data_IF_160059283382
#
_entry.id   IF_160059283382
#
_cell.length_a   1.000
_cell.length_b   1.000
_cell.length_c   1.000
_cell.angle_alpha   90.00
_cell.angle_beta   90.00
_cell.angle_gamma   90.00
#
_symmetry.space_group_name_H-M   'P 1'
#
loop_
_entity.id
_entity.type
_entity.pdbx_description
1 polymer ?
#
# COMPACT_ATOMS: atom_id res chain seq x y z
N UNK A 1 40.44 10.59 67.18
CA UNK A 1 40.38 11.68 66.08
C UNK A 1 40.33 11.41 64.49
N UNK A 2 38.97 10.94 64.28
CA UNK A 2 37.99 11.60 63.47
C UNK A 2 39.31 12.62 62.18
N UNK A 3 38.86 11.79 60.96
CA UNK A 3 37.79 11.67 60.07
C UNK A 3 38.61 10.65 59.06
N UNK A 4 36.95 9.76 58.47
CA UNK A 4 36.99 8.94 57.16
C UNK A 4 37.04 10.32 55.94
N UNK A 5 37.47 9.85 54.66
CA UNK A 5 36.67 8.63 54.06
C UNK A 5 37.75 8.61 52.71
N UNK A 6 37.34 7.28 52.40
CA UNK A 6 38.26 6.22 51.31
C UNK A 6 37.41 6.50 50.43
N UNK A 7 38.16 6.71 49.05
CA UNK A 7 38.02 6.21 47.76
C UNK A 7 36.79 5.42 46.91
N UNK A 8 35.93 6.28 46.36
CA UNK A 8 34.86 6.61 45.39
C UNK A 8 35.10 5.85 44.02
N UNK A 9 34.99 4.20 44.27
CA UNK A 9 35.12 3.08 43.16
C UNK A 9 34.02 3.13 42.57
N UNK A 10 33.97 3.02 41.26
CA UNK A 10 32.79 2.67 40.25
C UNK A 10 32.34 1.23 41.24
N UNK A 11 31.30 1.26 41.43
CA UNK A 11 30.12 -0.31 40.78
C UNK A 11 28.86 -0.43 41.23
N UNK A 12 27.77 -0.64 40.40
CA UNK A 12 27.06 -1.40 40.89
C UNK A 12 25.27 -1.12 41.10
N UNK A 13 24.87 -0.29 40.32
CA UNK A 13 23.45 0.29 40.50
C UNK A 13 22.12 -1.29 40.41
N UNK A 14 22.25 -1.90 42.14
CA UNK A 14 21.25 -2.75 41.66
C UNK A 14 19.75 -2.35 42.63
N UNK A 15 18.71 -1.77 41.89
CA UNK A 15 17.77 -1.20 42.41
C UNK A 15 16.97 -2.12 42.97
N UNK A 16 16.26 -1.84 43.69
CA UNK A 16 15.61 -3.05 45.03
C UNK A 16 14.29 -2.91 44.60
N UNK A 17 13.63 -4.11 45.21
CA UNK A 17 12.26 -4.03 45.29
C UNK A 17 10.73 -4.40 44.91
N UNK A 18 10.93 -5.61 44.72
CA UNK A 18 9.65 -6.36 45.05
C UNK A 18 8.39 -6.73 45.27
N UNK A 19 7.73 -7.78 44.74
CA UNK A 19 6.45 -8.17 45.10
C UNK A 19 7.01 -9.19 43.78
N UNK A 20 6.90 -10.69 43.97
CA UNK A 20 6.64 -11.85 44.39
C UNK A 20 5.75 -13.34 43.13
N UNK A 21 6.66 -14.13 42.42
CA UNK A 21 5.65 -15.47 42.70
C UNK A 21 4.39 -15.60 41.59
N UNK A 22 4.41 -16.12 40.87
CA UNK A 22 4.81 -17.37 40.66
C UNK A 22 4.81 -17.90 39.04
N UNK A 23 5.97 -18.70 39.02
CA UNK A 23 5.98 -20.17 38.10
C UNK A 23 5.61 -20.50 36.49
N UNK A 24 6.07 -20.75 36.33
CA UNK A 24 5.78 -21.55 35.08
C UNK A 24 4.78 -21.11 33.71
N UNK A 25 5.62 -20.31 32.76
CA UNK A 25 5.15 -20.32 31.39
C UNK A 25 6.30 -19.90 30.80
N UNK A 26 7.23 -20.93 29.83
CA UNK A 26 7.72 -20.79 28.27
C UNK A 26 7.66 -18.96 27.91
N UNK A 27 9.05 -18.81 27.98
CA UNK A 27 9.87 -18.53 26.58
C UNK A 27 8.95 -17.87 25.41
N UNK A 28 8.59 -16.75 25.20
CA UNK A 28 8.52 -16.63 23.70
C UNK A 28 8.21 -15.03 24.05
N UNK A 29 9.17 -13.83 23.41
CA UNK A 29 9.03 -12.38 22.87
C UNK A 29 7.74 -11.76 23.72
N UNK A 30 7.71 -10.41 24.59
CA UNK A 30 7.38 -9.88 24.13
C UNK A 30 7.40 -9.09 23.42
N UNK A 31 6.60 -9.04 22.24
CA UNK A 31 6.41 -8.45 21.27
C UNK A 31 5.20 -7.12 21.93
N UNK A 32 5.85 -5.90 21.91
CA UNK A 32 4.90 -5.10 22.56
C UNK A 32 3.77 -4.94 21.30
N UNK A 33 2.84 -5.36 21.73
CA UNK A 33 1.35 -5.30 21.42
C UNK A 33 1.64 -3.79 20.56
N UNK A 34 1.86 -3.49 19.82
CA UNK A 34 1.44 -2.20 18.59
C UNK A 34 0.34 -2.51 18.85
N UNK A 35 -0.90 -1.38 18.90
CA UNK A 35 -2.44 -1.76 19.02
C UNK A 35 -2.17 -2.57 17.49
N UNK A 36 -2.87 -3.57 18.09
CA UNK A 36 -3.49 -4.32 16.47
C UNK A 36 -4.68 -3.66 16.04
N UNK A 37 -4.65 -2.93 15.14
CA UNK A 37 -5.87 -2.28 14.43
C UNK A 37 -5.10 -2.76 13.20
N UNK A 38 -5.63 -4.31 13.45
CA UNK A 38 -6.63 -5.22 13.05
C UNK A 38 -7.90 -4.24 12.50
N UNK A 39 -7.52 -3.03 11.91
CA UNK A 39 -8.59 -2.62 11.01
C UNK A 39 -9.09 -3.91 10.01
N UNK A 40 -10.05 -4.65 10.58
CA UNK A 40 -10.87 -5.07 9.65
C UNK A 40 -11.01 -4.35 8.68
N UNK A 41 -10.24 -4.52 7.25
CA UNK A 41 -10.46 -3.94 6.13
C UNK A 41 -11.31 -5.27 5.92
N UNK A 42 -12.75 -4.80 6.06
CA UNK A 42 -13.69 -5.16 5.01
C UNK A 42 -13.32 -4.70 3.66
N UNK A 43 -12.98 -6.28 3.42
CA UNK A 43 -12.15 -6.15 1.86
C UNK A 43 -13.04 -5.84 0.87
N UNK A 44 -13.42 -4.12 1.08
CA UNK A 44 -13.96 -3.67 -0.07
C UNK A 44 -13.16 -3.86 -1.20
N UNK A 45 -13.61 -4.88 -1.42
CA UNK A 45 -13.07 -5.67 -2.91
C UNK A 45 -13.06 -4.79 -4.13
N UNK A 46 -12.36 -4.08 -4.17
CA UNK A 46 -12.51 -3.07 -4.82
C UNK A 46 -12.13 -3.92 -6.20
N UNK A 47 -12.96 -3.94 -7.31
CA UNK A 47 -13.53 -4.84 -8.16
C UNK A 47 -12.56 -4.70 -8.97
N UNK A 48 -11.60 -3.63 -8.78
CA UNK A 48 -10.25 -3.97 -9.96
C UNK A 48 -9.18 -4.60 -9.64
N UNK A 49 -8.27 -4.20 -9.82
CA UNK A 49 -6.84 -4.57 -9.16
C UNK A 49 -6.87 -4.60 -7.70
N UNK A 50 -6.38 -5.90 -6.93
CA UNK A 50 -5.65 -5.81 -5.78
C UNK A 50 -4.64 -6.12 -5.85
N UNK A 51 -3.52 -4.86 -5.13
CA UNK A 51 -1.92 -4.93 -4.98
C UNK A 51 -1.67 -4.20 -3.68
N UNK A 52 -0.46 -4.92 -2.85
CA UNK A 52 0.15 -4.86 -1.88
C UNK A 52 1.35 -3.78 -2.14
N UNK A 53 1.62 -3.38 -3.69
CA UNK A 53 2.52 -2.48 -3.60
C UNK A 53 1.93 -0.93 -3.32
N UNK A 54 2.99 -0.18 -2.74
CA UNK A 54 2.67 1.47 -1.76
C UNK A 54 2.01 2.26 -2.96
N UNK A 55 1.13 2.99 -3.04
CA UNK A 55 0.50 3.89 -3.52
C UNK A 55 1.77 4.82 -3.87
N UNK A 56 1.53 5.45 -5.05
CA UNK A 56 2.44 6.64 -5.53
C UNK A 56 1.84 7.72 -4.91
N UNK A 57 3.29 8.16 -5.18
CA UNK A 57 3.29 9.27 -4.31
C UNK A 57 3.21 10.44 -4.99
N UNK A 58 1.83 10.78 -5.28
CA UNK A 58 0.81 12.06 -6.00
C UNK A 58 -0.52 12.24 -5.65
N UNK A 59 -1.12 13.20 -6.97
CA UNK A 59 -2.18 13.47 -6.59
C UNK A 59 -2.59 13.61 -8.33
N UNK A 60 -4.37 12.92 -8.18
CA UNK A 60 -4.88 13.10 -9.50
C UNK A 60 -5.62 14.62 -9.82
N UNK A 61 -5.23 14.95 -11.10
CA UNK A 61 -5.83 16.42 -11.52
C UNK A 61 -6.97 16.41 -13.04
N UNK A 62 -7.56 16.86 -12.91
CA UNK A 62 -9.21 16.82 -13.69
C UNK A 62 -8.14 17.61 -14.79
N UNK A 63 -8.23 17.62 -15.87
CA UNK A 63 -7.83 18.62 -17.25
C UNK A 63 -8.67 18.66 -18.05
N UNK A 64 -8.63 20.21 -18.53
CA UNK A 64 -10.18 21.25 -18.95
C UNK A 64 -10.71 20.27 -20.18
N UNK A 65 -10.14 19.34 -20.83
CA UNK A 65 -10.59 18.23 -22.01
C UNK A 65 -11.06 17.07 -21.05
N UNK A 66 -11.17 16.93 -19.54
CA UNK A 66 -11.76 16.00 -19.34
C UNK A 66 -10.81 14.64 -18.62
N UNK A 67 -10.07 14.43 -19.48
CA UNK A 67 -8.86 13.72 -18.96
C UNK A 67 -7.97 13.84 -17.64
N UNK A 68 -7.72 12.69 -16.85
CA UNK A 68 -7.24 12.71 -15.91
C UNK A 68 -5.88 12.60 -15.66
N UNK A 69 -5.04 13.23 -15.47
CA UNK A 69 -3.71 13.28 -15.12
C UNK A 69 -3.25 12.80 -13.70
N UNK A 70 -1.92 12.56 -13.44
CA UNK A 70 -1.39 12.23 -11.97
C UNK A 70 0.31 13.13 -12.06
N UNK A 71 -0.44 13.71 -11.07
CA UNK A 71 0.91 14.82 -10.78
C UNK A 71 1.61 14.33 -9.25
N UNK A 72 3.09 14.06 -9.37
CA UNK A 72 4.07 13.50 -7.98
C UNK A 72 4.08 15.03 -7.28
N UNK A 73 3.94 14.54 -5.80
CA UNK A 73 4.12 15.50 -4.92
C UNK A 73 5.61 15.68 -4.44
N UNK A 74 6.71 14.68 -4.80
CA UNK A 74 8.10 15.17 -4.97
C UNK A 74 8.62 16.56 -5.81
N UNK A 75 8.01 16.41 -7.23
CA UNK A 75 7.96 17.30 -8.09
C UNK A 75 7.65 18.06 -8.69
N UNK A 76 6.04 17.85 -8.43
CA UNK A 76 5.42 18.50 -8.93
C UNK A 76 4.95 18.14 -10.41
N UNK A 77 5.73 17.38 -11.01
CA UNK A 77 5.45 16.97 -12.66
C UNK A 77 4.41 15.93 -12.67
N UNK A 78 3.80 16.02 -13.93
CA UNK A 78 3.00 14.51 -14.36
C UNK A 78 4.03 13.67 -14.32
N UNK A 79 3.00 11.90 -13.28
CA UNK A 79 4.06 11.00 -14.14
C UNK A 79 3.42 10.23 -14.98
N UNK A 80 3.92 9.36 -15.49
CA UNK A 80 4.04 8.46 -17.02
C UNK A 80 3.87 7.05 -16.15
N UNK A 81 3.35 6.25 -17.25
CA UNK A 81 3.35 4.64 -17.07
C UNK A 81 2.48 4.48 -15.82
N UNK A 82 2.45 3.45 -15.72
CA UNK A 82 2.14 2.68 -13.91
C UNK A 82 1.64 3.56 -12.64
N UNK A 83 0.57 3.90 -12.73
CA UNK A 83 0.28 4.33 -11.11
C UNK A 83 -0.06 3.71 -10.50
N UNK A 84 0.09 3.29 -9.14
CA UNK A 84 -0.76 2.93 -7.82
C UNK A 84 -1.59 3.77 -7.11
N UNK A 85 -2.78 4.18 -6.66
CA UNK A 85 -3.66 4.40 -6.02
C UNK A 85 -4.84 4.27 -5.23
N UNK A 86 -4.73 3.66 -4.12
CA UNK A 86 -5.82 3.13 -3.17
C UNK A 86 -5.76 1.63 -3.75
N UNK A 87 -4.98 0.84 -3.60
CA UNK A 87 -4.16 -0.33 -4.22
C UNK A 87 -5.34 -0.44 -5.58
N UNK A 88 -5.41 0.21 -6.19
CA UNK A 88 -5.28 -0.23 -7.44
C UNK A 88 -4.62 0.26 -8.81
N UNK A 89 -4.48 -0.58 -9.99
CA UNK A 89 -3.20 0.07 -10.71
C UNK A 89 -4.46 0.80 -12.01
N UNK A 90 -3.44 2.06 -12.24
CA UNK A 90 -3.80 2.58 -13.14
C UNK A 90 -2.38 2.98 -14.51
N UNK A 91 -2.69 3.51 -15.62
CA UNK A 91 -1.89 3.70 -16.36
C UNK A 91 -2.03 5.34 -17.13
N UNK A 92 -1.19 5.95 -17.15
CA UNK A 92 -1.21 7.09 -17.51
C UNK A 92 -0.29 7.26 -18.85
N UNK A 93 -0.53 7.64 -19.91
CA UNK A 93 0.29 7.15 -21.47
C UNK A 93 1.09 8.13 -21.43
N UNK A 94 1.91 8.20 -22.78
CA UNK A 94 2.95 9.08 -22.81
C UNK A 94 2.34 10.69 -22.42
N UNK A 95 1.85 10.72 -23.14
CA UNK A 95 0.66 11.96 -23.21
C UNK A 95 0.33 12.80 -22.12
N UNK A 96 0.40 12.18 -20.62
CA UNK A 96 0.05 12.91 -19.56
C UNK A 96 -1.74 12.46 -19.05
N UNK A 97 -2.04 11.51 -19.88
CA UNK A 97 -3.63 11.36 -19.82
C UNK A 97 -3.76 9.72 -19.22
N UNK A 98 -4.42 9.76 -18.71
CA UNK A 98 -5.37 8.08 -18.07
C UNK A 98 -5.54 7.76 -19.24
N UNK A 99 -5.10 6.21 -19.57
CA UNK A 99 -5.75 5.51 -20.15
C UNK A 99 -6.99 4.57 -19.63
N UNK A 100 -8.07 4.71 -20.85
CA UNK A 100 -9.45 3.79 -20.61
C UNK A 100 -9.15 2.44 -21.23
N UNK A 101 -9.95 1.46 -21.15
CA UNK A 101 -10.65 0.86 -22.14
C UNK A 101 -9.37 -0.18 -22.63
N UNK A 102 -9.53 -0.60 -23.90
CA UNK A 102 -8.08 -2.18 -24.31
C UNK A 102 -6.91 -1.21 -24.83
N UNK A 103 -6.28 -1.31 -23.81
CA UNK A 103 -4.37 -0.49 -24.05
C UNK A 103 -3.28 -2.10 -24.53
N UNK A 104 -2.95 -1.95 -25.39
CA UNK A 104 -1.52 -2.99 -25.49
C UNK A 104 -0.30 -2.27 -25.35
N UNK A 105 0.42 -2.65 -24.26
CA UNK A 105 1.74 -1.85 -23.40
C UNK A 105 2.52 -3.54 -23.51
N UNK A 106 3.70 -3.18 -24.35
CA UNK A 106 4.47 -4.45 -24.21
C UNK A 106 4.36 -5.50 -24.91
N UNK A 107 3.35 -5.28 -26.02
CA UNK A 107 2.93 -6.81 -26.37
C UNK A 107 2.06 -7.51 -25.62
N UNK A 108 1.80 -7.37 -24.50
CA UNK A 108 0.75 -7.62 -23.93
C UNK A 108 -0.81 -7.00 -23.73
N UNK A 109 -1.81 -6.94 -23.65
CA UNK A 109 -3.17 -6.14 -23.61
C UNK A 109 -3.87 -6.49 -22.56
N UNK A 110 -4.13 -5.25 -21.93
CA UNK A 110 -4.85 -5.04 -20.75
C UNK A 110 -5.63 -4.45 -20.84
N UNK A 111 -6.62 -4.32 -19.95
CA UNK A 111 -7.98 -3.78 -20.03
C UNK A 111 -8.38 -2.60 -18.79
N UNK A 112 -8.23 -1.13 -19.07
CA UNK A 112 -8.82 -0.47 -17.92
C UNK A 112 -10.43 0.08 -17.48
N UNK A 113 -10.74 0.11 -16.76
CA UNK A 113 -12.16 0.87 -16.85
C UNK A 113 -12.91 1.98 -17.26
N UNK A 114 -13.76 1.86 -18.22
CA UNK A 114 -13.97 2.94 -19.12
C UNK A 114 -15.10 3.66 -18.21
N UNK A 115 -15.86 2.83 -17.15
CA UNK A 115 -16.68 3.34 -16.20
C UNK A 115 -16.57 3.25 -14.98
N UNK A 116 -16.93 3.96 -14.33
CA UNK A 116 -16.92 3.41 -12.93
C UNK A 116 -18.41 2.70 -12.61
N UNK A 117 -17.82 1.16 -11.84
CA UNK A 117 -18.99 0.54 -11.64
C UNK A 117 -18.70 0.00 -9.89
N UNK A 118 -19.54 -0.79 -9.71
CA UNK A 118 -19.60 -0.91 -8.61
C UNK A 118 -18.00 -2.11 -8.12
N UNK A 119 -17.30 -1.05 -7.16
CA UNK A 119 -16.04 -1.34 -6.58
C UNK A 119 -14.89 -1.44 -7.50
N UNK A 120 -15.49 -0.73 -8.78
CA UNK A 120 -14.16 -0.60 -9.94
C UNK A 120 -14.20 0.44 -10.30
N UNK A 121 -13.56 1.39 -10.41
CA UNK A 121 -13.55 3.04 -10.44
C UNK A 121 -12.87 3.27 -11.63
N UNK A 122 -13.39 4.39 -12.05
CA UNK A 122 -12.71 4.45 -13.74
C UNK A 122 -11.18 4.66 -13.88
N UNK A 123 -10.56 4.28 -14.76
CA UNK A 123 -9.49 3.82 -15.64
C UNK A 123 -8.44 2.80 -14.19
N UNK A 124 -9.63 2.43 -13.64
CA UNK A 124 -9.00 0.84 -12.87
C UNK A 124 -8.36 -0.37 -13.85
N UNK A 125 -7.14 -0.97 -13.31
CA UNK A 125 -6.96 -2.22 -14.33
C UNK A 125 -8.12 -3.24 -13.86
N UNK A 126 -8.36 -4.10 -15.09
CA UNK A 126 -8.99 -5.55 -14.39
C UNK A 126 -7.93 -6.14 -13.91
N UNK A 127 -8.32 -7.52 -13.14
CA UNK A 127 -7.06 -8.15 -12.80
C UNK A 127 -7.98 -9.68 -12.00
N UNK A 128 -7.60 -10.73 -12.29
CA UNK A 128 -8.53 -12.19 -12.10
C UNK A 128 -9.57 -12.01 -12.41
N UNK A 129 -9.93 -11.68 -13.92
CA UNK A 129 -11.57 -11.62 -13.32
C UNK A 129 -12.22 -11.24 -15.29
N UNK A 130 -13.29 -11.35 -15.60
CA UNK A 130 -14.24 -11.17 -16.91
C UNK A 130 -14.12 -9.63 -17.13
N UNK A 131 -13.59 -8.85 -18.14
CA UNK A 131 -14.32 -7.84 -18.94
C UNK A 131 -15.53 -7.51 -19.38
N UNK A 132 -16.05 -6.39 -19.11
CA UNK A 132 -17.57 -6.52 -19.86
C UNK A 132 -17.83 -6.93 -20.76
N UNK A 133 -16.74 -6.81 -21.81
CA UNK A 133 -16.85 -8.03 -23.06
C UNK A 133 -16.32 -9.41 -23.13
N UNK A 134 -16.54 -9.84 -21.54
CA UNK A 134 -16.64 -11.32 -21.55
C UNK A 134 -15.08 -11.85 -22.20
N UNK A 135 -13.79 -11.30 -21.86
CA UNK A 135 -12.36 -12.06 -22.06
C UNK A 135 -11.98 -12.30 -20.47
N UNK A 136 -11.59 -12.69 -20.20
CA UNK A 136 -10.91 -13.09 -19.22
C UNK A 136 -9.21 -12.58 -18.78
N UNK A 137 -9.05 -11.59 -18.30
CA UNK A 137 -7.65 -11.51 -17.70
C UNK A 137 -7.02 -11.96 -16.41
N UNK A 138 -6.02 -12.43 -16.28
CA UNK A 138 -5.12 -12.84 -15.67
C UNK A 138 -5.05 -12.37 -14.29
N UNK A 139 -4.05 -13.00 -13.10
CA UNK A 139 -3.53 -12.02 -12.39
C UNK A 139 -3.04 -11.29 -12.22
N UNK A 140 -2.15 -10.82 -13.18
CA UNK A 140 -1.54 -9.23 -14.02
C UNK A 140 -2.76 -8.74 -14.50
N UNK A 141 -3.91 -8.52 -15.13
CA UNK A 141 -4.53 -8.09 -15.95
C UNK A 141 -4.31 -8.46 -17.39
N UNK A 142 -3.29 -9.28 -17.70
CA UNK A 142 -3.00 -9.61 -18.92
C UNK A 142 -4.04 -10.05 -19.95
N UNK A 143 -4.51 -10.09 -20.86
CA UNK A 143 -5.70 -10.79 -21.63
C UNK A 143 -5.16 -12.08 -21.73
N UNK A 144 -5.97 -13.03 -21.08
CA UNK A 144 -5.43 -14.55 -21.67
C UNK A 144 -6.05 -14.73 -23.11
N UNK A 145 -5.50 -15.04 -24.01
CA UNK A 145 -5.65 -15.44 -25.18
C UNK A 145 -6.60 -16.98 -25.62
#
# INVERSE_FOLDING_TARGET
MQYFISYFFVKEAAYEKMIVLIGWAFLLSVTAALPCFAEENNTVGYGGSTTTAPDSYGHWVLSRDGSWSFISNDTGSPMYGWIVSKHQWYYIAANGRMVIGWQKINYETYYFSEKSVENQPLGSLYMNKFTPDNYRVDSKGIRAD
#
